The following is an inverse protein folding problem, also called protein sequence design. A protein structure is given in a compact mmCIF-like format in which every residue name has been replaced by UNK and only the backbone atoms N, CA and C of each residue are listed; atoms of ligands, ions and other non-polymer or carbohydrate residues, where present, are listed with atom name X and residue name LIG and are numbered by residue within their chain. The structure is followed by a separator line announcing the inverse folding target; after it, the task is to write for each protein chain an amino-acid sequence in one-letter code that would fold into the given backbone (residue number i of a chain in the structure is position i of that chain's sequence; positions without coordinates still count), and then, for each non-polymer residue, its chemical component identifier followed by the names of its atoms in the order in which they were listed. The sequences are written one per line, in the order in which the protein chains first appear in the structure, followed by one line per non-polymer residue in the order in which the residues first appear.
data_IF_517884912382
#
_entry.id   IF_517884912382
#
_cell.length_a   1.000
_cell.length_b   1.000
_cell.length_c   1.000
_cell.angle_alpha   90.00
_cell.angle_beta   90.00
_cell.angle_gamma   90.00
#
_symmetry.space_group_name_H-M   'P 1'
#
loop_
_entity.id
_entity.type
_entity.pdbx_description
1 polymer ?
#
# COMPACT_ATOMS: atom_id res chain seq x y z
N UNK A 1 -5.05 -66.04 0.39
CA UNK A 1 -5.17 -64.95 0.95
C UNK A 1 -4.51 -63.60 0.53
N UNK A 2 -6.08 -63.01 -0.03
CA UNK A 2 -4.89 -61.71 -0.71
C UNK A 2 -5.09 -60.59 -0.03
N UNK A 3 -4.03 -59.95 0.46
CA UNK A 3 -3.97 -58.23 0.83
C UNK A 3 -3.81 -57.61 0.09
N UNK A 4 -5.34 -56.62 -0.04
CA UNK A 4 -5.11 -55.51 -0.95
C UNK A 4 -4.26 -54.20 -0.35
N UNK A 5 -3.55 -53.88 -1.64
CA UNK A 5 -2.70 -52.80 -1.26
C UNK A 5 -3.37 -51.52 -1.19
N UNK A 6 -3.34 -50.92 -0.34
CA UNK A 6 -3.90 -49.34 -0.10
C UNK A 6 -3.16 -48.60 -0.27
N UNK A 7 -3.21 -48.24 -2.07
CA UNK A 7 -2.18 -46.73 -2.38
C UNK A 7 -2.72 -45.74 -1.81
N UNK A 8 -1.90 -45.16 -0.36
CA UNK A 8 -1.79 -43.89 -0.04
C UNK A 8 -1.68 -42.74 -0.67
N UNK A 9 -2.59 -42.03 -1.01
CA UNK A 9 -2.92 -40.55 -1.80
C UNK A 9 -2.83 -39.71 -0.95
N UNK A 10 -0.88 -39.01 -0.98
CA UNK A 10 -0.60 -38.05 -0.53
C UNK A 10 -0.78 -36.89 -1.14
N UNK A 11 -2.17 -36.14 -0.83
CA UNK A 11 -2.32 -34.65 -1.47
C UNK A 11 -1.20 -33.79 -0.82
N UNK A 12 -0.48 -33.65 -1.48
CA UNK A 12 0.41 -32.30 -1.40
C UNK A 12 -0.68 -30.91 -1.57
N UNK A 13 -1.18 -30.49 -0.41
CA UNK A 13 -1.89 -29.33 -0.39
C UNK A 13 -0.54 -28.16 -0.72
N UNK A 14 -0.46 -27.91 -2.11
CA UNK A 14 0.33 -26.79 -2.00
C UNK A 14 -0.41 -25.44 -1.96
N UNK A 15 -0.06 -25.22 -0.48
CA UNK A 15 -0.70 -23.81 0.27
C UNK A 15 0.42 -22.56 -0.39
N UNK A 16 -0.32 -21.95 -2.02
CA UNK A 16 0.45 -20.72 -2.95
C UNK A 16 0.08 -19.63 -1.92
N UNK A 17 1.03 -18.86 -0.99
CA UNK A 17 1.02 -17.72 -0.79
C UNK A 17 1.14 -16.79 -1.92
N UNK A 18 -0.12 -16.08 -1.53
CA UNK A 18 -0.38 -15.15 -2.97
C UNK A 18 0.65 -13.74 -2.71
N UNK A 19 1.07 -13.35 -3.96
CA UNK A 19 1.54 -12.16 -4.30
C UNK A 19 0.83 -10.96 -4.63
N UNK A 20 0.83 -9.80 -4.39
CA UNK A 20 0.83 -8.04 -4.87
C UNK A 20 1.56 -7.59 -5.98
N UNK A 21 0.46 -6.58 -6.43
CA UNK A 21 1.11 -5.91 -7.96
C UNK A 21 1.34 -4.61 -7.29
N UNK A 22 2.48 -4.27 -7.20
CA UNK A 22 2.53 -2.81 -6.51
C UNK A 22 2.21 -1.87 -7.73
N UNK A 23 1.15 -0.45 -7.45
CA UNK A 23 1.10 0.53 -8.71
C UNK A 23 1.15 1.68 -7.83
N UNK A 24 2.32 2.39 -8.69
CA UNK A 24 2.34 4.26 -8.45
C UNK A 24 1.05 4.58 -8.68
N UNK A 25 0.45 5.30 -7.60
CA UNK A 25 -0.85 5.88 -7.40
C UNK A 25 -1.43 7.11 -7.82
N UNK A 26 -0.14 7.75 -7.06
CA UNK A 26 -0.18 8.95 -7.09
C UNK A 26 1.04 10.01 -8.24
N UNK A 27 1.36 8.75 -8.77
CA UNK A 27 2.69 9.44 -9.98
C UNK A 27 3.92 9.86 -9.57
N UNK A 28 4.36 9.44 -8.26
CA UNK A 28 5.52 10.52 -7.54
C UNK A 28 6.93 9.76 -7.59
N UNK A 29 7.62 10.13 -7.98
CA UNK A 29 9.02 9.50 -7.68
C UNK A 29 9.10 8.62 -6.62
N UNK A 30 8.66 9.05 -5.67
CA UNK A 30 8.84 8.51 -4.51
C UNK A 30 8.09 7.04 -4.23
N UNK A 31 7.23 7.14 -4.73
CA UNK A 31 6.08 5.74 -4.47
C UNK A 31 6.75 5.08 -5.89
N UNK A 32 7.20 4.94 -6.65
CA UNK A 32 7.80 4.50 -7.49
C UNK A 32 8.95 3.91 -7.02
N UNK A 33 9.90 4.87 -5.95
CA UNK A 33 11.08 3.82 -5.01
C UNK A 33 10.56 3.05 -4.64
N UNK A 34 9.35 3.35 -3.64
CA UNK A 34 8.43 2.31 -2.40
C UNK A 34 8.86 0.91 -3.40
N UNK A 35 8.23 0.97 -4.58
CA UNK A 35 7.54 0.04 -5.44
C UNK A 35 9.76 -0.92 -5.90
N UNK A 36 9.80 -0.29 -6.40
CA UNK A 36 11.26 -1.00 -6.99
C UNK A 36 12.06 -1.43 -5.48
N UNK A 37 11.85 -0.69 -4.22
CA UNK A 37 12.67 -0.96 -2.95
C UNK A 37 12.25 -2.43 -2.42
N UNK A 38 11.24 -2.79 -3.25
CA UNK A 38 10.26 -4.21 -2.50
C UNK A 38 10.49 -5.48 -3.82
N UNK A 39 11.92 -4.77 -4.60
CA UNK A 39 12.33 -5.76 -5.68
C UNK A 39 14.04 -6.10 -5.29
N UNK A 40 13.98 -7.39 -4.85
CA UNK A 40 15.05 -7.81 -4.39
C UNK A 40 16.43 -7.82 -4.69
N UNK A 41 17.20 -7.30 -5.79
CA UNK A 41 18.01 -6.52 -6.28
C UNK A 41 18.62 -5.23 -6.33
N UNK A 42 17.63 -3.98 -6.08
CA UNK A 42 17.56 -2.90 -5.54
C UNK A 42 17.98 -2.33 -4.30
N UNK A 43 19.47 -1.67 -4.19
CA UNK A 43 20.12 -1.23 -2.75
C UNK A 43 19.34 0.02 -2.26
N UNK A 44 19.58 0.60 -1.36
CA UNK A 44 18.56 2.05 -0.98
C UNK A 44 19.91 2.97 -1.48
N UNK A 45 21.11 2.28 -1.59
CA UNK A 45 21.86 3.45 -2.39
C UNK A 45 21.32 3.82 -3.87
N UNK A 46 21.35 2.49 -4.12
CA UNK A 46 20.72 2.59 -5.92
C UNK A 46 19.38 3.11 -6.04
N UNK A 47 18.27 3.19 -5.03
CA UNK A 47 16.99 3.83 -4.94
C UNK A 47 17.12 5.52 -5.21
N UNK A 48 18.34 5.71 -4.37
CA UNK A 48 18.84 6.89 -3.91
C UNK A 48 18.73 7.83 -5.42
N UNK A 49 20.08 7.18 -6.25
CA UNK A 49 20.92 7.79 -7.40
C UNK A 49 19.54 7.47 -8.35
N UNK A 50 18.74 6.34 -8.46
CA UNK A 50 17.74 6.29 -9.17
C UNK A 50 16.47 7.54 -9.23
N UNK A 51 16.44 7.93 -8.20
CA UNK A 51 15.58 8.51 -7.71
C UNK A 51 15.37 10.38 -7.10
N UNK A 52 16.83 10.23 -7.00
CA UNK A 52 17.24 11.79 -6.51
C UNK A 52 16.76 12.24 -5.08
N UNK A 53 17.04 10.94 -4.67
CA UNK A 53 16.33 11.15 -3.04
C UNK A 53 17.35 11.16 -2.31
N UNK A 54 16.98 12.46 -1.47
CA UNK A 54 18.86 12.17 -0.11
C UNK A 54 18.58 10.95 0.47
N UNK A 55 19.51 11.03 1.79
CA UNK A 55 19.71 9.46 2.89
C UNK A 55 18.24 9.97 4.09
N UNK A 56 18.03 11.52 4.24
CA UNK A 56 16.89 12.23 4.43
C UNK A 56 15.65 11.94 4.27
N UNK A 57 15.37 11.98 2.96
CA UNK A 57 14.11 11.86 2.42
C UNK A 57 13.64 10.71 2.21
N UNK A 58 15.17 9.51 2.19
CA UNK A 58 14.55 7.62 2.00
C UNK A 58 14.70 7.52 3.33
N UNK A 59 15.30 8.19 4.51
CA UNK A 59 14.43 7.58 5.87
C UNK A 59 13.30 8.78 6.45
N UNK A 60 12.86 9.29 5.73
CA UNK A 60 11.55 9.93 6.30
C UNK A 60 10.37 9.87 5.45
N UNK A 61 10.39 8.82 4.34
CA UNK A 61 9.67 8.40 3.19
C UNK A 61 9.26 6.99 3.85
N UNK A 62 7.40 7.04 3.71
CA UNK A 62 6.19 6.53 4.41
C UNK A 62 5.79 5.84 3.20
N UNK A 63 6.05 4.51 2.48
CA UNK A 63 4.89 4.19 1.55
C UNK A 63 3.41 3.66 2.13
N UNK A 64 2.23 4.21 1.52
CA UNK A 64 1.28 3.65 2.44
C UNK A 64 1.31 4.02 4.30
N UNK A 65 1.63 4.54 4.49
CA UNK A 65 2.03 5.02 5.96
C UNK A 65 2.36 4.25 6.84
N UNK A 66 4.13 3.62 5.93
CA UNK A 66 4.62 2.74 6.92
C UNK A 66 5.76 2.95 5.98
N UNK A 67 7.19 3.19 7.04
CA UNK A 67 8.36 3.60 6.90
C UNK A 67 8.98 2.23 5.36
N UNK A 68 9.67 2.91 4.70
CA UNK A 68 10.29 2.16 3.73
C UNK A 68 10.95 0.49 3.54
N UNK A 69 11.73 0.61 4.73
CA UNK A 69 11.96 0.11 5.23
C UNK A 69 11.44 -1.53 5.89
N UNK A 70 10.47 -0.94 6.41
CA UNK A 70 8.90 -2.10 6.99
C UNK A 70 8.02 -2.09 6.10
N UNK A 71 8.20 -1.53 4.92
CA UNK A 71 7.57 -1.53 3.47
C UNK A 71 7.83 -2.68 2.57
N UNK A 72 9.21 -2.55 2.62
CA UNK A 72 10.23 -3.85 1.79
C UNK A 72 10.07 -5.61 2.72
N UNK A 73 10.03 -5.02 3.90
CA UNK A 73 9.97 -6.45 4.58
C UNK A 73 8.59 -7.09 4.51
N UNK A 74 7.71 -6.11 3.96
CA UNK A 74 6.30 -6.53 3.94
C UNK A 74 5.61 -7.01 2.30
N UNK A 75 6.85 -6.58 1.63
CA UNK A 75 5.99 -6.58 0.46
C UNK A 75 6.93 -7.30 -0.87
N UNK A 76 8.18 -8.26 0.07
CA UNK A 76 9.07 -8.26 -1.05
C UNK A 76 8.50 -9.50 -2.03
N UNK A 77 8.67 -9.03 -3.10
CA UNK A 77 7.48 -9.52 -4.20
C UNK A 77 8.23 -11.05 -4.29
N UNK A 78 7.49 -12.04 -4.22
CA UNK A 78 7.87 -13.04 -4.86
C UNK A 78 6.70 -13.28 -5.87
N UNK A 79 7.54 -13.29 -7.24
CA UNK A 79 6.24 -13.31 -8.31
C UNK A 79 5.00 -14.45 -8.23
N UNK A 80 3.62 -14.03 -8.27
CA UNK A 80 2.98 -14.01 -8.85
C UNK A 80 1.22 -13.56 -8.92
N UNK A 81 0.66 -13.41 -9.31
CA UNK A 81 -0.92 -12.46 -9.44
C UNK A 81 -1.88 -12.38 -8.77
N UNK A 82 -2.64 -11.73 -8.28
CA UNK A 82 -4.48 -11.94 -8.08
C UNK A 82 -4.76 -10.24 -7.79
N UNK A 83 -4.28 -9.43 -7.01
CA UNK A 83 -4.64 -8.08 -6.31
C UNK A 83 -3.45 -7.43 -7.04
N UNK A 84 -4.17 -5.88 -7.04
CA UNK A 84 -3.66 -5.09 -7.21
C UNK A 84 -2.98 -3.82 -6.24
N UNK A 85 -2.25 -3.88 -5.58
CA UNK A 85 -2.22 -2.51 -4.17
C UNK A 85 -1.83 -1.45 -5.15
N UNK A 86 -2.38 -0.45 -4.80
CA UNK A 86 -2.20 0.93 -4.78
C UNK A 86 -0.97 1.38 -3.89
N UNK A 87 0.14 1.90 -4.62
CA UNK A 87 1.08 2.57 -3.33
C UNK A 87 1.21 4.37 -3.70
N UNK A 88 0.85 5.22 -2.08
CA UNK A 88 0.76 6.28 -2.33
C UNK A 88 2.48 6.71 -1.46
N UNK A 89 2.98 7.93 -1.48
CA UNK A 89 3.81 8.00 -0.12
C UNK A 89 3.29 9.41 0.30
N UNK A 90 3.92 9.50 1.94
CA UNK A 90 3.86 10.43 2.64
C UNK A 90 4.83 10.57 3.54
N UNK A 91 5.07 12.02 4.00
CA UNK A 91 6.00 12.12 4.81
C UNK A 91 5.51 11.43 5.82
N UNK A 92 6.62 11.18 6.86
CA UNK A 92 6.22 9.85 8.44
C UNK A 92 5.41 11.23 9.36
N UNK A 93 5.27 12.53 8.65
CA UNK A 93 4.79 13.45 9.64
C UNK A 93 3.26 13.16 10.02
N UNK A 94 2.63 12.65 8.48
CA UNK A 94 1.36 12.65 7.98
C UNK A 94 0.75 11.06 9.50
N UNK A 95 0.27 11.16 9.97
CA UNK A 95 -0.47 10.05 11.20
C UNK A 95 -0.80 8.45 9.98
N UNK A 96 -0.53 7.75 11.02
CA UNK A 96 -0.92 6.35 10.52
C UNK A 96 -2.42 6.33 10.45
N UNK A 97 -3.48 7.30 10.70
CA UNK A 97 -4.67 7.23 11.32
C UNK A 97 -5.29 8.48 10.03
N UNK A 98 -4.44 9.31 9.92
CA UNK A 98 -4.77 10.13 8.46
C UNK A 98 -4.67 9.53 7.01
N UNK A 99 -3.37 8.87 7.06
CA UNK A 99 -2.72 8.23 5.93
C UNK A 99 -3.82 7.13 5.85
N UNK A 100 -3.91 6.07 6.66
CA UNK A 100 -5.19 5.15 6.39
C UNK A 100 -6.93 5.99 5.97
N UNK A 101 -7.13 6.88 6.77
CA UNK A 101 -8.06 7.64 5.77
C UNK A 101 -7.73 8.67 4.33
N UNK A 102 -7.03 9.15 4.46
CA UNK A 102 -6.31 9.34 2.97
C UNK A 102 -6.62 8.44 1.72
N UNK A 103 -5.98 6.98 1.95
CA UNK A 103 -5.68 5.82 1.04
C UNK A 103 -7.19 5.43 1.17
N UNK A 104 -8.06 5.00 2.24
CA UNK A 104 -9.29 4.91 2.06
C UNK A 104 -10.15 5.61 1.00
N UNK A 105 -10.20 7.33 1.04
CA UNK A 105 -10.58 8.00 0.38
C UNK A 105 -10.34 8.08 -0.82
N UNK A 106 -9.02 7.86 -1.71
CA UNK A 106 -8.90 7.66 -2.59
C UNK A 106 -9.43 6.23 -3.21
N UNK A 107 -9.89 5.39 -2.76
CA UNK A 107 -10.05 3.74 -3.32
C UNK A 107 -11.64 3.70 -2.69
N UNK A 108 -12.83 4.04 -2.21
CA UNK A 108 -13.67 4.13 -2.17
C UNK A 108 -14.92 4.90 -1.30
N UNK A 109 -16.25 5.26 -1.43
CA UNK A 109 -16.97 5.95 -0.30
C UNK A 109 -16.42 5.63 0.71
N UNK A 110 -16.97 3.94 0.56
CA UNK A 110 -17.40 2.30 1.04
C UNK A 110 -16.09 2.41 2.40
N UNK A 111 -14.97 2.34 1.53
CA UNK A 111 -13.79 1.99 2.18
C UNK A 111 -13.77 3.01 3.24
N UNK A 112 -14.09 4.47 2.76
CA UNK A 112 -13.60 5.94 3.98
C UNK A 112 -14.44 5.52 5.00
N UNK A 113 -15.81 5.12 4.94
CA UNK A 113 -16.36 4.82 5.84
C UNK A 113 -16.17 3.89 6.57
N UNK A 114 -15.78 2.88 6.65
CA UNK A 114 -15.13 1.79 7.24
C UNK A 114 -13.78 2.40 7.97
N UNK A 115 -13.22 2.89 7.29
CA UNK A 115 -11.77 3.64 8.24
C UNK A 115 -12.00 4.43 8.92
N UNK A 116 -13.71 5.42 8.27
CA UNK A 116 -13.93 6.45 9.69
C UNK A 116 -14.41 5.33 10.75
N UNK A 117 -15.48 4.59 10.81
CA UNK A 117 -15.85 4.01 12.05
C UNK A 117 -14.74 3.24 12.99
N UNK A 118 -13.87 2.42 12.05
CA UNK A 118 -12.66 2.19 13.03
C UNK A 118 -11.57 2.87 13.85
N UNK A 119 -11.62 3.83 13.10
CA UNK A 119 -10.70 5.16 13.85
C UNK A 119 -11.67 5.99 14.59
N UNK A 120 -13.03 5.97 14.84
CA UNK A 120 -13.63 7.06 15.57
C UNK A 120 -14.13 8.03 15.33
N UNK A 121 -13.69 8.41 13.33
CA UNK A 121 -13.31 10.13 13.29
C UNK A 121 -14.69 10.83 12.92
N UNK A 122 -15.47 11.64 12.80
CA UNK A 122 -16.21 12.59 12.29
C UNK A 122 -16.32 13.13 10.64
N UNK A 123 -16.99 12.98 9.81
CA UNK A 123 -17.29 13.98 8.59
C UNK A 123 -16.38 15.05 8.52
N UNK A 124 -17.06 15.54 9.88
CA UNK A 124 -15.78 17.44 9.75
C UNK A 124 -14.72 17.08 9.95
N UNK A 125 -14.28 16.02 10.80
CA UNK A 125 -12.57 16.19 10.80
C UNK A 125 -12.21 15.38 9.44
N UNK A 126 -12.58 14.47 8.59
CA UNK A 126 -12.09 13.95 7.79
C UNK A 126 -12.42 15.21 6.35
N UNK A 127 -13.36 15.93 6.84
CA UNK A 127 -13.61 17.20 5.18
C UNK A 127 -12.35 18.22 5.91
N UNK A 128 -11.78 18.20 6.53
CA UNK A 128 -10.37 18.96 7.07
C UNK A 128 -9.09 18.33 6.91
N UNK A 129 -9.11 16.87 6.06
CA UNK A 129 -7.54 16.00 6.08
C UNK A 129 -6.89 16.89 4.89
N UNK A 130 -5.65 16.88 5.29
CA UNK A 130 -4.98 17.43 4.00
C UNK A 130 -4.27 15.77 3.63
N UNK A 131 -4.16 15.41 2.25
CA UNK A 131 -3.71 14.32 1.65
C UNK A 131 -2.53 14.63 0.92
N UNK A 132 -1.28 14.74 1.18
CA UNK A 132 0.23 14.55 -0.40
C UNK A 132 -0.25 16.41 -0.40
N UNK A 133 -0.70 17.49 0.38
CA UNK A 133 -1.18 18.69 0.32
C UNK A 133 -1.53 18.80 -0.40
N UNK A 134 -2.91 17.91 -0.76
CA UNK A 134 -4.05 18.31 -1.00
C UNK A 134 -5.40 18.18 -0.07
N UNK A 135 -6.45 19.09 -0.22
CA UNK A 135 -7.53 18.52 0.78
C UNK A 135 -8.04 17.13 0.15
N UNK A 136 -8.48 16.82 1.52
CA UNK A 136 -8.95 14.95 0.70
C UNK A 136 -10.12 14.84 -0.16
N UNK A 137 -10.74 15.48 -0.70
CA UNK A 137 -11.73 15.82 -1.59
C UNK A 137 -11.18 15.57 -2.74
N UNK A 138 -9.85 16.80 -3.13
CA UNK A 138 -9.33 16.67 -4.07
C UNK A 138 -8.27 15.75 -4.23
N UNK A 139 -7.54 14.99 -3.27
CA UNK A 139 -6.73 13.95 -3.19
C UNK A 139 -7.60 12.71 -3.72
N UNK A 140 -8.75 12.49 -3.30
CA UNK A 140 -9.51 11.33 -3.76
C UNK A 140 -10.35 11.02 -5.09
N UNK A 141 -10.59 12.24 -5.57
CA UNK A 141 -11.23 12.02 -6.90
C UNK A 141 -10.06 12.47 -8.01
N UNK A 142 -8.51 12.77 -7.40
CA UNK A 142 -7.80 12.59 -8.47
C UNK A 142 -7.21 11.49 -8.87
N UNK A 143 -6.77 10.72 -7.42
CA UNK A 143 -6.25 9.27 -7.21
C UNK A 143 -7.15 7.63 -7.32
N UNK A 144 -8.17 8.35 -7.46
CA UNK A 144 -9.42 6.85 -8.32
C UNK A 144 -10.34 6.97 -7.10
N UNK A 145 -11.10 7.76 -6.36
CA UNK A 145 -12.79 7.64 -6.36
C UNK A 145 -13.14 9.20 -7.27
N UNK A 146 -13.41 9.19 -8.25
CA UNK A 146 -13.92 10.07 -9.21
C UNK A 146 -15.39 10.65 -8.22
N UNK A 147 -16.33 9.68 -8.01
CA UNK A 147 -17.40 10.25 -7.02
C UNK A 147 -17.32 10.43 -5.47
N UNK A 148 -16.12 10.90 -4.95
CA UNK A 148 -16.08 11.23 -3.60
C UNK A 148 -16.93 12.24 -3.01
N UNK A 149 -17.11 11.16 -1.82
CA UNK A 149 -18.60 12.36 -1.47
C UNK A 149 -18.27 11.82 0.01
N UNK A 150 -18.24 12.72 1.25
CA UNK A 150 -18.66 12.65 3.04
C UNK A 150 -19.50 13.01 3.00
N UNK A 151 -20.71 12.02 2.66
CA UNK A 151 -21.94 12.20 2.89
C UNK A 151 -22.76 11.66 4.29
#
# INVERSE_FOLDING_TARGET
MKYPLFLLLLVCVSGHLKAETLINADGKKESQACIDATKTSMTIKALQKKYDLTMRQMNALACNGIPIKEFVEKYQVRNDVSDTLKVFTFSQEVGNVETELCIAAATSNEVLKLAMEKHQKTKMYVAELTCNELPIKKFAKRYGNKEFNIR
#
